data_IF_928584871623
#
_entry.id   IF_928584871623
#
_cell.length_a   1.000
_cell.length_b   1.000
_cell.length_c   1.000
_cell.angle_alpha   90.00
_cell.angle_beta   90.00
_cell.angle_gamma   90.00
#
_symmetry.space_group_name_H-M   'P 1'
#
loop_
_entity.id
_entity.type
_entity.pdbx_description
1 polymer ?
#
# COMPACT_ATOMS: atom_id res chain seq x y z
N UNK A 1 -12.78 14.34 3.36
CA UNK A 1 -13.90 15.64 3.67
C UNK A 1 -13.44 16.07 4.96
N UNK A 2 -14.01 17.66 5.41
CA UNK A 2 -14.28 18.03 6.50
C UNK A 2 -14.53 17.53 7.97
N UNK A 3 -13.90 16.66 8.91
CA UNK A 3 -15.02 16.51 10.18
C UNK A 3 -16.18 17.32 10.26
N UNK A 4 -16.07 18.51 10.11
CA UNK A 4 -17.34 19.49 10.03
C UNK A 4 -18.58 19.20 9.42
N UNK A 5 -18.16 18.93 8.26
CA UNK A 5 -18.98 18.56 6.89
C UNK A 5 -19.99 17.29 7.01
N UNK A 6 -18.97 16.12 7.94
CA UNK A 6 -19.37 14.74 8.76
C UNK A 6 -20.61 14.99 9.37
N UNK A 7 -20.18 15.77 10.62
CA UNK A 7 -21.40 15.84 11.31
C UNK A 7 -22.84 16.98 11.17
N UNK A 8 -22.44 17.81 9.91
CA UNK A 8 -24.03 18.04 9.32
C UNK A 8 -24.48 16.71 8.38
N UNK A 9 -24.23 16.27 8.17
CA UNK A 9 -25.32 15.31 7.07
C UNK A 9 -26.07 14.32 8.00
N UNK A 10 -25.88 13.76 9.15
CA UNK A 10 -26.78 13.19 9.75
C UNK A 10 -27.21 13.36 11.43
N UNK A 11 -28.04 13.22 11.42
CA UNK A 11 -28.86 13.83 12.95
C UNK A 11 -29.00 12.63 13.95
N UNK A 12 -28.57 11.37 13.95
CA UNK A 12 -28.66 10.72 14.79
C UNK A 12 -27.83 8.89 15.15
N UNK A 13 -27.54 8.24 13.83
CA UNK A 13 -26.69 7.03 14.54
C UNK A 13 -25.93 7.07 13.09
N UNK A 14 -24.47 6.98 13.38
CA UNK A 14 -23.65 6.79 12.25
C UNK A 14 -22.57 5.20 12.40
N UNK A 15 -22.65 4.82 12.18
CA UNK A 15 -21.22 3.31 12.51
C UNK A 15 -20.07 3.78 10.98
N UNK A 16 -19.23 4.29 11.40
CA UNK A 16 -17.75 4.90 10.77
C UNK A 16 -17.28 3.49 10.42
N UNK A 17 -16.98 2.16 9.65
CA UNK A 17 -16.41 0.93 8.76
C UNK A 17 -15.25 0.97 8.37
N UNK A 18 -13.97 1.63 8.78
CA UNK A 18 -12.82 1.60 7.85
C UNK A 18 -11.69 0.40 8.09
N UNK A 19 -11.44 0.02 6.77
CA UNK A 19 -10.05 -1.17 6.92
C UNK A 19 -8.59 -0.84 7.26
N UNK A 20 -8.85 -0.96 8.20
CA UNK A 20 -6.83 -0.91 9.04
C UNK A 20 -6.11 -1.39 7.83
N UNK A 21 -4.81 -0.74 7.50
CA UNK A 21 -3.92 -1.22 6.55
C UNK A 21 -4.18 -1.94 5.55
N UNK A 22 -4.90 -1.49 4.92
CA UNK A 22 -5.96 -2.37 3.40
C UNK A 22 -5.02 -2.87 1.82
N UNK A 23 -4.31 -1.45 2.16
CA UNK A 23 -3.24 -2.04 0.84
C UNK A 23 -2.12 -2.88 1.12
N UNK A 24 -1.73 -3.21 2.48
CA UNK A 24 -0.38 -4.17 2.72
C UNK A 24 -1.12 -5.29 2.50
N UNK A 25 -2.04 -5.72 3.54
CA UNK A 25 -2.71 -6.68 3.35
C UNK A 25 -3.04 -7.78 2.43
N UNK A 26 -4.07 -6.64 1.39
CA UNK A 26 -4.33 -6.56 0.12
C UNK A 26 -3.32 -7.05 -0.89
N UNK A 27 -1.96 -6.67 -0.57
CA UNK A 27 -0.95 -7.15 -1.23
C UNK A 27 -0.59 -8.33 -0.94
N UNK A 28 -0.47 -8.50 0.43
CA UNK A 28 0.55 -9.80 0.74
C UNK A 28 -0.94 -10.69 0.30
N UNK A 29 -1.99 -11.05 0.89
CA UNK A 29 -2.81 -11.69 -0.18
C UNK A 29 -2.85 -12.30 -1.63
N UNK A 30 -2.79 -10.74 -2.23
CA UNK A 30 -2.77 -11.00 -3.57
C UNK A 30 -1.13 -11.28 -4.39
N UNK A 31 -0.06 -11.52 -3.38
CA UNK A 31 1.33 -12.57 -3.81
C UNK A 31 0.88 -13.59 -3.57
N UNK A 32 0.50 -14.48 -2.19
CA UNK A 32 -0.12 -14.91 -2.12
C UNK A 32 -0.87 -16.29 -3.28
N UNK A 33 -1.77 -15.63 -3.64
CA UNK A 33 -2.70 -16.16 -4.83
C UNK A 33 -1.77 -16.23 -5.63
N UNK A 34 -0.74 -15.62 -5.98
CA UNK A 34 -0.37 -15.35 -7.58
C UNK A 34 1.20 -15.91 -7.41
N UNK A 35 1.04 -16.78 -6.18
CA UNK A 35 2.73 -17.41 -6.28
C UNK A 35 3.80 -16.40 -6.27
N UNK A 36 3.74 -15.17 -6.03
CA UNK A 36 4.68 -14.06 -5.25
C UNK A 36 5.61 -14.17 -4.05
N UNK A 37 6.70 -14.18 -3.98
CA UNK A 37 7.07 -14.53 -2.87
C UNK A 37 7.43 -12.87 -2.01
N UNK A 38 6.72 -13.20 -1.20
CA UNK A 38 6.50 -11.58 0.22
C UNK A 38 7.15 -11.70 1.28
N UNK A 39 7.91 -12.41 1.34
CA UNK A 39 8.00 -12.72 3.39
C UNK A 39 8.53 -11.65 3.73
N UNK A 40 9.34 -10.28 3.37
CA UNK A 40 9.88 -9.37 3.70
C UNK A 40 8.38 -8.18 4.20
N UNK A 41 7.28 -8.06 3.22
CA UNK A 41 5.96 -8.01 3.13
C UNK A 41 5.25 -8.48 4.31
N UNK A 42 5.07 -9.71 4.40
CA UNK A 42 4.17 -10.43 5.24
C UNK A 42 4.80 -10.41 7.07
N UNK A 43 6.45 -10.31 7.41
CA UNK A 43 7.17 -9.68 8.40
C UNK A 43 7.16 -8.60 8.79
N UNK A 44 7.32 -7.22 7.34
CA UNK A 44 6.27 -6.15 8.36
C UNK A 44 4.77 -6.05 8.69
N UNK A 45 4.31 -6.51 7.87
CA UNK A 45 2.58 -6.74 8.36
C UNK A 45 2.67 -7.00 9.73
N UNK A 46 3.27 -8.03 10.33
CA UNK A 46 3.22 -8.95 11.25
C UNK A 46 3.68 -8.24 12.84
N UNK A 47 4.97 -7.25 11.88
CA UNK A 47 6.06 -6.70 13.09
C UNK A 47 5.72 -4.81 13.23
N UNK A 48 4.22 -4.43 12.45
CA UNK A 48 5.12 -3.62 11.87
C UNK A 48 4.78 -2.19 12.63
N UNK A 49 4.24 -2.49 13.75
CA UNK A 49 4.40 -1.36 15.16
C UNK A 49 5.72 -1.30 15.60
N UNK A 50 6.03 -2.66 15.89
CA UNK A 50 7.62 -2.71 16.52
C UNK A 50 8.65 -1.89 15.41
N UNK A 51 8.60 -2.42 14.36
CA UNK A 51 9.37 -1.39 12.80
C UNK A 51 9.16 -0.18 13.04
N UNK A 52 8.29 -0.22 13.14
CA UNK A 52 7.95 1.56 12.98
C UNK A 52 8.09 2.07 13.74
N UNK A 53 8.35 2.06 15.83
CA UNK A 53 8.87 2.41 16.69
C UNK A 53 10.34 2.60 16.47
N UNK A 54 10.63 1.34 15.87
CA UNK A 54 12.29 0.73 15.74
C UNK A 54 12.87 2.14 15.19
N UNK A 55 12.00 2.31 14.08
CA UNK A 55 12.33 3.38 12.77
C UNK A 55 12.60 4.78 13.28
N UNK A 56 11.17 5.37 14.38
CA UNK A 56 11.25 6.42 15.30
C UNK A 56 11.99 6.35 16.00
N UNK A 57 13.06 5.88 16.50
CA UNK A 57 14.09 6.23 17.47
C UNK A 57 15.54 5.84 16.96
N UNK A 58 15.59 5.72 15.42
CA UNK A 58 16.89 6.11 14.88
C UNK A 58 16.64 7.37 14.06
N UNK A 59 15.43 7.60 13.67
CA UNK A 59 15.41 8.64 12.95
C UNK A 59 14.62 10.48 13.34
N UNK A 60 14.30 10.09 14.34
CA UNK A 60 13.33 11.12 15.49
C UNK A 60 12.56 11.66 14.31
N UNK A 61 11.82 10.96 13.61
CA UNK A 61 10.50 11.21 12.74
C UNK A 61 9.39 10.62 13.72
N UNK A 62 8.30 11.80 13.43
CA UNK A 62 7.09 11.16 14.33
C UNK A 62 6.51 10.00 13.24
N UNK A 63 5.47 9.52 13.88
CA UNK A 63 4.75 8.58 13.44
C UNK A 63 4.32 8.25 12.16
N UNK A 64 3.53 10.02 11.87
CA UNK A 64 3.15 9.84 10.61
C UNK A 64 4.57 10.12 9.16
N UNK A 65 4.90 10.70 9.67
CA UNK A 65 6.19 10.63 8.71
C UNK A 65 6.87 8.93 8.57
N UNK A 66 6.94 8.34 9.47
CA UNK A 66 7.42 6.85 9.31
C UNK A 66 6.44 6.21 8.64
N UNK A 67 4.37 6.30 9.08
CA UNK A 67 3.85 5.76 8.02
C UNK A 67 3.54 6.57 6.83
N UNK A 68 4.14 7.63 6.27
CA UNK A 68 4.45 7.99 4.85
C UNK A 68 5.81 7.65 4.26
N UNK A 69 6.74 7.26 5.25
CA UNK A 69 7.91 6.66 4.51
C UNK A 69 7.83 4.89 3.72
N UNK A 70 7.37 4.54 4.50
CA UNK A 70 6.69 3.59 4.11
C UNK A 70 5.48 3.03 3.25
N UNK A 71 4.81 4.00 3.08
CA UNK A 71 3.94 4.08 2.16
C UNK A 71 4.04 4.58 1.15
N UNK A 72 5.10 5.36 0.93
CA UNK A 72 5.69 5.49 -0.38
C UNK A 72 6.58 4.80 -0.73
N UNK A 73 7.24 4.13 -0.10
CA UNK A 73 8.05 2.62 -0.40
C UNK A 73 7.25 1.58 -1.55
N UNK A 74 5.78 1.37 -0.71
CA UNK A 74 4.78 0.78 -1.39
C UNK A 74 4.47 1.29 -2.40
N UNK A 75 4.35 2.65 -2.87
CA UNK A 75 4.02 2.91 -4.21
C UNK A 75 5.40 3.35 -4.59
N UNK A 76 6.15 2.47 -4.52
CA UNK A 76 7.36 2.95 -5.81
C UNK A 76 8.59 3.91 -4.89
N UNK A 77 8.30 4.85 -4.15
CA UNK A 77 9.27 5.69 -3.79
C UNK A 77 11.43 4.59 -3.95
N UNK A 78 12.12 4.65 -4.15
CA UNK A 78 13.14 4.24 -3.97
C UNK A 78 13.90 5.22 -3.04
N UNK A 79 14.88 4.03 -2.34
CA UNK A 79 15.37 4.50 -1.53
C UNK A 79 16.56 4.25 -1.41
N UNK A 80 18.18 4.72 -0.78
CA UNK A 80 19.38 4.45 -1.25
C UNK A 80 19.33 3.71 0.01
N UNK A 81 19.57 2.26 0.39
CA UNK A 81 20.13 1.47 1.04
C UNK A 81 21.78 1.81 1.47
N UNK A 82 21.85 1.86 3.44
CA UNK A 82 22.97 1.93 3.67
C UNK A 82 23.40 0.70 4.58
N UNK A 83 24.74 0.29 4.97
CA UNK A 83 25.40 -0.77 5.79
C UNK A 83 24.22 -0.78 7.16
N UNK A 84 24.46 0.06 7.48
CA UNK A 84 23.91 0.32 8.96
C UNK A 84 22.06 0.43 8.83
N UNK A 85 21.85 0.10 8.01
CA UNK A 85 20.13 0.10 8.01
C UNK A 85 19.01 -1.36 8.56
N UNK A 86 18.77 -1.34 9.21
CA UNK A 86 18.04 -2.42 9.98
C UNK A 86 17.71 -3.87 8.38
N UNK A 87 18.57 -4.92 8.92
CA UNK A 87 18.26 -5.94 8.17
C UNK A 87 16.29 -6.00 8.03
N UNK A 88 15.21 -5.87 8.66
CA UNK A 88 14.03 -5.92 8.21
C UNK A 88 13.36 -5.04 7.19
N UNK A 89 14.48 -3.57 7.64
CA UNK A 89 14.44 -2.80 6.58
C UNK A 89 14.69 -3.16 5.19
N UNK A 90 15.70 -3.42 4.81
CA UNK A 90 16.20 -4.39 3.86
C UNK A 90 15.53 -5.36 3.10
N UNK A 91 15.20 -6.10 3.70
CA UNK A 91 14.07 -7.43 3.22
C UNK A 91 12.87 -6.72 2.95
N UNK A 92 12.36 -5.71 3.64
CA UNK A 92 11.17 -5.45 3.17
C UNK A 92 11.02 -4.82 1.86
N UNK A 93 12.46 -3.64 2.13
CA UNK A 93 12.37 -2.38 0.41
C UNK A 93 12.95 -3.51 -0.27
N UNK A 94 13.92 -4.99 -0.32
CA UNK A 94 14.23 -5.67 -1.41
C UNK A 94 12.77 -6.59 -1.88
N UNK A 95 12.23 -6.79 -0.73
CA UNK A 95 10.84 -7.43 -1.30
C UNK A 95 10.05 -6.75 -2.01
N UNK A 96 9.70 -5.70 -1.69
CA UNK A 96 8.70 -4.76 -2.25
C UNK A 96 9.44 -4.24 -3.70
N UNK A 97 10.75 -4.55 -4.18
CA UNK A 97 11.11 -4.05 -5.22
C UNK A 97 10.54 -5.45 -6.20
N UNK A 98 10.65 -6.60 -5.80
CA UNK A 98 10.68 -7.85 -6.34
C UNK A 98 9.28 -7.98 -6.29
N UNK A 99 8.16 -7.86 -5.33
CA UNK A 99 6.94 -7.62 -5.58
C UNK A 99 6.56 -6.40 -6.90
N UNK A 100 6.74 -5.48 -6.84
CA UNK A 100 6.78 -4.46 -8.13
C UNK A 100 6.87 -5.56 -9.23
N UNK A 101 8.57 -6.11 -9.68
CA UNK A 101 8.72 -6.26 -10.62
C UNK A 101 7.73 -7.55 -11.18
N UNK A 102 7.58 -8.66 -9.92
CA UNK A 102 6.50 -9.37 -9.82
C UNK A 102 5.30 -9.25 -10.94
N UNK A 103 4.75 -7.97 -10.55
CA UNK A 103 3.48 -7.67 -10.84
C UNK A 103 3.18 -7.14 -11.88
N UNK A 104 4.62 -6.24 -12.68
CA UNK A 104 4.59 -5.67 -13.49
C UNK A 104 4.66 -6.44 -15.03
N UNK A 105 5.34 -7.77 -14.22
CA UNK A 105 5.41 -8.70 -15.51
C UNK A 105 3.99 -9.27 -15.71
N UNK A 106 3.49 -9.59 -14.53
CA UNK A 106 1.93 -10.26 -14.04
C UNK A 106 0.75 -9.54 -14.73
N UNK A 107 1.05 -8.39 -14.92
CA UNK A 107 -0.86 -6.96 -15.15
C UNK A 107 0.11 -6.11 -16.47
N UNK A 108 0.93 -7.08 -17.30
CA UNK A 108 1.10 -6.10 -18.69
C UNK A 108 -0.08 -5.42 -18.93
N UNK A 109 -0.87 -5.34 -19.00
CA UNK A 109 -2.01 -4.66 -19.63
C UNK A 109 -2.38 -3.08 -18.48
N UNK A 110 -2.28 -3.62 -17.12
CA UNK A 110 -2.12 -2.06 -16.34
C UNK A 110 -0.65 -1.43 -15.99
N UNK A 111 0.27 -2.03 -16.63
CA UNK A 111 1.25 -0.90 -16.89
C UNK A 111 1.61 -0.48 -18.49
N UNK A 112 0.90 -1.23 -19.01
CA UNK A 112 0.71 -0.41 -20.28
C UNK A 112 -0.28 0.77 -20.20
N UNK A 113 -1.72 0.69 -19.34
CA UNK A 113 -2.13 1.86 -19.04
C UNK A 113 -1.39 2.98 -18.55
N UNK A 114 -0.95 2.27 -17.53
CA UNK A 114 -0.03 3.29 -16.07
C UNK A 114 0.94 4.01 -17.25
N UNK A 115 1.31 3.31 -18.43
CA UNK A 115 2.46 4.15 -18.91
C UNK A 115 1.73 5.00 -19.77
N UNK A 116 1.05 4.05 -20.65
CA UNK A 116 -0.12 5.69 -21.68
C UNK A 116 -0.36 6.95 -20.88
N UNK A 117 -1.06 6.41 -19.54
CA UNK A 117 -1.47 8.17 -18.96
C UNK A 117 -0.33 8.54 -18.69
N UNK A 118 1.23 8.26 -17.92
CA UNK A 118 1.96 8.91 -17.79
C UNK A 118 2.67 9.59 -19.33
N UNK A 119 2.93 8.76 -20.19
CA UNK A 119 3.27 9.93 -21.72
C UNK A 119 2.30 10.78 -21.87
N UNK A 120 1.00 10.35 -21.69
CA UNK A 120 -0.34 11.49 -21.62
C UNK A 120 0.12 12.97 -20.86
N UNK A 121 1.23 12.96 -19.45
CA UNK A 121 1.29 13.68 -18.67
C UNK A 121 2.59 14.20 -19.15
N UNK A 122 3.29 13.94 -20.21
CA UNK A 122 4.87 14.39 -20.45
C UNK A 122 5.89 13.74 -19.13
N UNK A 123 5.48 12.53 -18.28
CA UNK A 123 6.58 12.32 -17.24
C UNK A 123 6.21 10.65 -18.08
N UNK A 124 7.65 9.98 -17.20
CA UNK A 124 7.74 8.19 -17.15
C UNK A 124 8.35 7.59 -15.61
N UNK A 125 7.81 9.02 -14.62
CA UNK A 125 8.18 8.60 -13.63
C UNK A 125 7.38 7.57 -12.40
N UNK A 126 7.82 6.44 -12.26
CA UNK A 126 6.97 5.98 -11.30
C UNK A 126 5.72 5.03 -11.90
N UNK A 127 6.24 4.01 -12.81
CA UNK A 127 4.97 3.78 -13.60
C UNK A 127 4.90 2.48 -12.89
N UNK A 128 6.05 1.80 -12.50
CA UNK A 128 5.65 0.67 -11.69
C UNK A 128 5.22 0.73 -10.70
N UNK A 129 5.20 1.50 -9.50
CA UNK A 129 4.40 1.97 -8.58
C UNK A 129 3.13 2.10 -9.06
N UNK A 130 2.96 2.94 -10.09
CA UNK A 130 1.27 3.13 -10.14
C UNK A 130 0.64 1.91 -10.61
N UNK A 131 1.76 1.00 -11.30
CA UNK A 131 0.97 0.04 -11.86
C UNK A 131 0.68 -0.88 -10.29
N UNK A 132 1.67 -1.34 -9.24
CA UNK A 132 0.96 -1.59 -8.05
C UNK A 132 -0.11 -1.18 -7.32
N UNK A 133 -0.39 0.22 -7.47
CA UNK A 133 -1.09 1.37 -6.97
C UNK A 133 -2.30 0.84 -7.48
N UNK A 134 -2.19 0.36 -8.73
CA UNK A 134 -4.27 0.37 -9.70
C UNK A 134 -4.42 -1.14 -8.88
N UNK A 135 -3.32 -2.19 -9.28
CA UNK A 135 -3.89 -3.20 -8.11
C UNK A 135 -4.45 -3.33 -6.72
N UNK A 136 -3.74 -2.13 -5.94
CA UNK A 136 -3.54 -2.24 -4.25
C UNK A 136 -5.43 -1.64 -4.67
N UNK A 137 -5.79 -0.65 -5.47
CA UNK A 137 -6.81 0.33 -5.79
C UNK A 137 -8.35 -0.36 -5.77
N UNK A 138 -7.74 -1.72 -6.79
CA UNK A 138 -8.98 -2.51 -7.21
C UNK A 138 -9.46 -3.63 -6.13
N UNK A 139 -8.27 -3.90 -5.66
CA UNK A 139 -8.78 -4.91 -4.80
C UNK A 139 -9.40 -4.39 -3.53
N UNK A 140 -8.96 -2.76 -3.24
CA UNK A 140 -9.78 -2.08 -1.99
C UNK A 140 -11.19 -2.17 -2.48
N UNK A 141 -11.63 -1.84 -3.66
CA UNK A 141 -12.61 -1.19 -4.21
C UNK A 141 -13.43 -2.64 -4.37
N UNK A 142 -12.97 -4.08 -4.83
CA UNK A 142 -13.64 -5.10 -4.56
C UNK A 142 -14.13 -5.40 -3.20
N UNK A 143 -12.97 -5.08 -1.91
CA UNK A 143 -13.13 -5.72 -0.49
C UNK A 143 -14.65 -4.73 -0.22
N UNK A 144 -14.23 -3.28 0.14
CA UNK A 144 -15.52 -2.44 0.07
C UNK A 144 -17.05 -2.91 -0.71
N UNK A 145 -17.07 -3.18 -2.12
CA UNK A 145 -17.93 -3.79 -2.40
C UNK A 145 -18.38 -5.13 -1.97
N UNK A 146 -17.73 -5.81 -1.24
CA UNK A 146 -18.01 -7.10 -1.03
C UNK A 146 -18.51 -6.74 0.92
N UNK A 147 -17.65 -5.92 1.04
CA UNK A 147 -18.89 -5.58 2.60
C UNK A 147 -19.76 -4.80 2.41
N UNK A 148 -20.10 -3.86 1.68
CA UNK A 148 -21.58 -2.92 1.21
C UNK A 148 -22.50 -4.05 1.09
N UNK A 149 -22.10 -5.19 -0.17
CA UNK A 149 -22.89 -6.40 0.00
C UNK A 149 -23.31 -7.60 0.94
N UNK A 150 -22.25 -7.41 2.07
CA UNK A 150 -22.61 -8.18 3.51
C UNK A 150 -23.19 -7.40 3.77
N UNK A 151 -23.72 -6.06 4.17
CA UNK A 151 -23.91 -5.03 5.16
C UNK A 151 -25.61 -4.75 4.84
N UNK A 152 -25.92 -5.16 3.39
CA UNK A 152 -27.19 -4.43 2.96
C UNK A 152 -27.70 -5.88 2.63
N UNK A 153 -27.58 -7.38 2.75
CA UNK A 153 -28.40 -8.44 2.35
C UNK A 153 -29.19 -8.21 3.49
N UNK A 154 -30.00 -8.63 3.14
CA UNK A 154 -31.31 -9.06 4.00
C UNK A 154 -31.21 -10.52 4.58
#
# INVERSE_FOLDING_TARGET
MSRKIRHTLCSDIMYDIDMKNVHLTLLSWYCHDNGIKCDGLDDFIENREQYMANWMARTYDTRDEVKAHFLAIINGRRVKLTPDDPSWYKEFYSGMRHIMQSIVKLRLELYALAKQLKDNRGTNYNIDGTTVNYVMCSLENKALMIAFDYLTRD
#
